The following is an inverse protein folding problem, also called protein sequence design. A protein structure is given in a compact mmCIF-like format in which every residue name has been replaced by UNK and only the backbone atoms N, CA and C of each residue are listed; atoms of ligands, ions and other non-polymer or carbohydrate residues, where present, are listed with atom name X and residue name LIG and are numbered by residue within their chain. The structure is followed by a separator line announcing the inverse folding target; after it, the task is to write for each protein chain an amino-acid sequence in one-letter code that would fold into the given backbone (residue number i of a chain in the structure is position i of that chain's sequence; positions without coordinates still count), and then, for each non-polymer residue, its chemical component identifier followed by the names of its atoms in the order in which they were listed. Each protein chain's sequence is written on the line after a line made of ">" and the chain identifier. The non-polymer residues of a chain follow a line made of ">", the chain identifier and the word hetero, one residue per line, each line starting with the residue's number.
data_IF_846269494254
#
_entry.id   IF_846269494254
#
_cell.length_a   1.000
_cell.length_b   1.000
_cell.length_c   1.000
_cell.angle_alpha   90.00
_cell.angle_beta   90.00
_cell.angle_gamma   90.00
#
_symmetry.space_group_name_H-M   'P 1'
#
loop_
_entity.id
_entity.type
_entity.pdbx_description
1 polymer ?
#
# COMPACT_ATOMS: atom_id res chain seq x y z
N UNK A 1 16.54 -0.08 11.11
CA UNK A 1 15.35 -0.14 9.87
C UNK A 1 15.43 -1.27 9.33
N UNK A 2 16.54 -1.75 8.17
CA UNK A 2 16.69 -2.86 7.37
C UNK A 2 16.72 -4.07 8.21
N UNK A 3 17.53 -4.14 9.46
CA UNK A 3 17.65 -5.36 9.66
C UNK A 3 16.13 -5.85 10.44
N UNK A 4 15.56 -4.97 11.26
CA UNK A 4 13.94 -4.70 11.33
C UNK A 4 13.29 -5.28 10.27
N UNK A 5 13.55 -4.62 8.90
CA UNK A 5 12.43 -5.16 8.00
C UNK A 5 12.77 -6.87 7.53
N UNK A 6 13.95 -6.94 7.86
CA UNK A 6 14.72 -8.30 7.30
C UNK A 6 13.58 -9.40 8.05
N UNK A 7 13.83 -9.02 9.94
CA UNK A 7 13.11 -9.94 10.65
C UNK A 7 11.76 -9.85 10.25
N UNK A 8 10.83 -9.09 10.46
CA UNK A 8 9.66 -8.91 9.72
C UNK A 8 9.11 -9.28 8.52
N UNK A 9 10.09 -9.46 7.45
CA UNK A 9 9.87 -10.68 6.50
C UNK A 9 10.08 -11.97 6.61
N UNK A 10 11.05 -12.30 7.62
CA UNK A 10 11.25 -13.47 7.86
C UNK A 10 10.01 -14.28 9.09
N UNK A 11 9.47 -13.14 9.59
CA UNK A 11 8.46 -13.85 10.34
C UNK A 11 7.30 -14.10 9.60
N UNK A 12 7.21 -13.06 9.08
CA UNK A 12 5.92 -12.98 8.23
C UNK A 12 5.97 -14.42 7.15
N UNK A 13 7.16 -14.57 6.74
CA UNK A 13 7.36 -16.14 5.65
C UNK A 13 7.26 -17.41 6.48
N UNK A 14 7.71 -17.36 7.88
CA UNK A 14 7.40 -18.65 8.93
C UNK A 14 5.70 -18.79 8.94
N UNK A 15 5.18 -17.54 9.30
CA UNK A 15 3.82 -17.34 9.39
C UNK A 15 3.07 -17.85 8.48
N UNK A 16 3.12 -17.34 7.20
CA UNK A 16 2.69 -17.81 5.86
C UNK A 16 2.73 -18.99 5.78
N UNK A 17 3.92 -20.09 6.26
CA UNK A 17 4.39 -21.42 5.87
C UNK A 17 3.20 -22.55 6.70
N UNK A 18 3.15 -22.07 8.32
CA UNK A 18 2.42 -22.31 9.08
C UNK A 18 1.02 -22.66 8.74
N UNK A 19 0.46 -21.39 7.72
CA UNK A 19 -0.83 -21.07 7.63
C UNK A 19 -0.74 -22.05 6.49
N UNK A 20 -0.26 -22.20 5.52
CA UNK A 20 -0.25 -23.50 4.49
C UNK A 20 -0.78 -24.52 4.98
N UNK A 21 0.51 -25.13 5.89
CA UNK A 21 0.54 -26.21 6.41
C UNK A 21 -0.97 -26.58 6.98
N UNK A 22 -1.32 -25.72 7.95
CA UNK A 22 -2.98 -25.81 9.00
C UNK A 22 -3.95 -25.56 7.52
N UNK A 23 -3.86 -25.06 6.94
CA UNK A 23 -4.64 -24.71 5.88
C UNK A 23 -4.93 -25.70 5.28
N UNK A 24 -3.80 -26.59 4.30
CA UNK A 24 -3.88 -27.38 3.25
C UNK A 24 -3.82 -26.58 2.30
N UNK A 25 -3.92 -25.25 1.73
CA UNK A 25 -3.82 -24.47 0.68
C UNK A 25 -2.39 -24.19 0.37
N UNK A 26 -1.61 -24.61 -0.73
CA UNK A 26 -0.36 -24.20 -0.86
C UNK A 26 -0.28 -23.26 -2.10
N UNK A 27 -0.29 -21.85 -1.59
CA UNK A 27 0.60 -20.80 -2.41
C UNK A 27 1.21 -20.71 -4.11
N UNK A 28 0.56 -20.51 -4.80
CA UNK A 28 1.17 -20.37 -6.19
C UNK A 28 2.53 -18.88 -5.66
N UNK A 29 3.66 -19.17 -5.86
CA UNK A 29 4.50 -18.42 -5.76
C UNK A 29 5.27 -18.17 -7.08
N UNK A 30 4.19 -17.39 -8.02
CA UNK A 30 5.06 -17.02 -8.89
C UNK A 30 5.80 -15.48 -9.31
N UNK A 31 6.59 -15.63 -8.85
CA UNK A 31 7.64 -14.32 -8.50
C UNK A 31 7.72 -13.36 -9.79
N UNK A 32 7.61 -14.22 -10.88
CA UNK A 32 7.46 -13.17 -12.01
C UNK A 32 6.20 -12.20 -12.43
N UNK A 33 4.80 -13.06 -11.53
CA UNK A 33 3.46 -11.89 -11.66
C UNK A 33 3.55 -11.06 -10.22
N UNK A 34 3.98 -11.90 -9.29
CA UNK A 34 4.12 -11.16 -8.19
C UNK A 34 5.00 -9.72 -7.92
N UNK A 35 6.40 -9.81 -8.51
CA UNK A 35 6.69 -8.77 -8.70
C UNK A 35 6.45 -7.67 -8.66
N UNK A 36 5.44 -7.54 -10.35
CA UNK A 36 5.38 -6.24 -10.90
C UNK A 36 4.02 -5.43 -10.00
N UNK A 37 3.16 -6.49 -9.25
CA UNK A 37 1.92 -6.40 -8.44
C UNK A 37 2.58 -5.72 -7.05
N UNK A 38 3.44 -6.90 -6.72
CA UNK A 38 3.65 -5.72 -5.31
C UNK A 38 4.37 -4.54 -5.37
N UNK A 39 5.20 -4.12 -6.45
CA UNK A 39 6.03 -2.87 -6.69
C UNK A 39 5.10 -1.87 -6.82
N UNK A 40 3.59 -2.12 -7.74
CA UNK A 40 2.81 -1.42 -8.04
C UNK A 40 2.13 -0.47 -6.71
N UNK A 41 1.80 -1.84 -6.02
CA UNK A 41 1.45 -2.11 -4.27
C UNK A 41 2.15 -0.72 -3.43
N UNK A 42 3.02 -1.02 -3.50
CA UNK A 42 4.09 -0.37 -2.54
C UNK A 42 4.27 1.07 -2.91
N UNK A 43 4.09 1.49 -4.71
CA UNK A 43 4.08 3.02 -5.06
C UNK A 43 3.19 3.76 -4.96
N UNK A 44 1.85 3.03 -4.78
CA UNK A 44 0.38 3.48 -4.16
C UNK A 44 0.47 3.48 -2.93
N UNK A 45 0.76 2.88 -1.79
CA UNK A 45 1.03 2.99 -0.36
C UNK A 45 2.23 3.89 -0.28
N UNK A 46 3.24 4.47 -0.80
CA UNK A 46 4.15 5.30 -0.94
C UNK A 46 3.77 6.59 -0.92
N UNK A 47 2.60 6.90 -2.06
CA UNK A 47 1.56 8.04 -2.21
C UNK A 47 0.45 8.42 -0.97
N UNK A 48 0.39 7.41 -0.05
CA UNK A 48 -0.27 7.49 1.09
C UNK A 48 0.35 7.88 2.01
N UNK A 49 2.21 7.48 2.27
CA UNK A 49 2.75 7.74 2.99
C UNK A 49 3.29 8.98 3.03
N UNK A 50 3.13 10.26 1.45
CA UNK A 50 3.48 10.92 1.54
C UNK A 50 3.23 12.07 1.81
N UNK A 51 1.20 11.77 1.69
CA UNK A 51 0.28 12.85 2.43
C UNK A 51 0.41 12.64 3.93
N UNK A 52 0.59 10.86 4.37
CA UNK A 52 0.59 11.58 6.14
C UNK A 52 2.08 12.19 6.32
N UNK A 53 3.12 11.97 5.75
CA UNK A 53 4.54 12.51 5.97
C UNK A 53 4.12 14.03 5.91
N UNK A 54 3.85 14.44 5.24
CA UNK A 54 3.12 16.16 4.86
C UNK A 54 2.33 16.51 6.17
N UNK A 55 1.55 15.61 6.55
CA UNK A 55 0.58 16.10 7.11
C UNK A 55 1.62 16.19 8.75
N UNK A 56 2.41 15.26 8.76
CA UNK A 56 3.37 14.77 9.99
C UNK A 56 4.28 16.15 10.65
N UNK A 57 4.37 17.01 9.28
CA UNK A 57 5.15 18.63 9.39
C UNK A 57 4.37 19.39 9.89
N UNK A 58 3.12 19.21 9.86
CA UNK A 58 2.24 20.18 10.48
C UNK A 58 1.47 20.07 11.76
N UNK A 59 1.57 18.80 12.19
CA UNK A 59 0.72 18.20 13.58
C UNK A 59 1.65 17.97 14.51
N UNK A 60 2.08 18.39 15.49
CA UNK A 60 3.09 18.03 16.54
C UNK A 60 2.85 16.38 17.16
N UNK A 61 1.84 15.98 16.81
CA UNK A 61 1.71 14.46 17.67
C UNK A 61 0.45 13.75 16.65
N UNK A 62 1.32 12.73 15.76
CA UNK A 62 0.69 12.21 14.91
C UNK A 62 0.80 10.51 15.25
N UNK A 63 1.53 10.17 16.07
CA UNK A 63 1.37 8.25 16.30
C UNK A 63 0.07 7.69 16.25
N UNK A 64 -0.58 8.18 17.00
CA UNK A 64 -1.95 7.65 16.96
C UNK A 64 -3.07 7.85 16.03
N UNK A 65 -2.83 8.78 15.14
CA UNK A 65 -3.55 9.04 13.94
C UNK A 65 -2.56 7.73 12.81
N UNK A 66 -1.83 7.57 12.92
CA UNK A 66 -0.77 7.19 12.18
C UNK A 66 -1.18 5.83 11.93
N UNK A 67 -1.64 5.71 13.36
CA UNK A 67 -2.49 3.90 13.95
C UNK A 67 -3.31 3.79 12.92
N UNK A 68 -4.65 4.65 13.28
CA UNK A 68 -5.92 4.68 12.74
C UNK A 68 -5.79 4.53 11.16
N UNK A 69 -5.04 5.47 10.24
CA UNK A 69 -5.00 5.37 9.14
C UNK A 69 -4.04 3.54 8.41
N UNK A 70 -3.06 3.19 9.17
CA UNK A 70 -2.56 1.72 9.34
C UNK A 70 -3.47 1.22 9.38
N UNK A 71 -4.94 0.87 10.19
CA UNK A 71 -5.97 0.00 10.33
C UNK A 71 -7.06 -0.09 9.27
N UNK A 72 -7.19 1.56 8.70
CA UNK A 72 -8.10 1.96 7.36
C UNK A 72 -7.35 1.36 6.33
N UNK A 73 -6.32 1.18 6.46
CA UNK A 73 -5.75 0.93 5.00
C UNK A 73 -5.76 -0.30 4.91
N UNK A 74 -5.18 -1.53 6.12
CA UNK A 74 -5.43 -2.93 6.22
C UNK A 74 -6.88 -3.60 5.84
N UNK A 75 -7.94 -2.49 6.35
CA UNK A 75 -9.45 -2.90 6.38
C UNK A 75 -9.64 -2.57 4.92
N UNK A 76 -9.19 -1.86 3.75
CA UNK A 76 -8.86 -1.65 2.36
C UNK A 76 -8.35 -3.06 1.50
N UNK A 77 -7.38 -3.43 1.85
CA UNK A 77 -6.93 -4.84 1.30
C UNK A 77 -7.16 -5.53 1.59
N UNK A 78 -8.49 -5.76 2.54
CA UNK A 78 -8.50 -7.43 3.01
C UNK A 78 -10.24 -6.78 2.56
N UNK A 79 -10.70 -6.04 1.83
CA UNK A 79 -11.89 -5.90 1.73
C UNK A 79 -12.40 -5.98 -0.12
N UNK A 80 -13.39 -6.93 -0.23
CA UNK A 80 -13.52 -7.49 -1.57
C UNK A 80 -13.71 -6.01 -2.09
N UNK A 81 -13.13 -6.39 -3.21
CA UNK A 81 -13.17 -5.44 -4.60
C UNK A 81 -15.02 -5.28 -5.17
N UNK A 82 -15.73 -5.05 -4.38
CA UNK A 82 -17.31 -5.83 -4.87
C UNK A 82 -17.67 -4.46 -6.00
N UNK A 83 -17.68 -3.39 -5.14
CA UNK A 83 -17.99 -1.65 -5.20
C UNK A 83 -16.96 -1.02 -6.18
N UNK A 84 -17.29 -0.16 -7.64
CA UNK A 84 -16.90 0.33 -8.13
C UNK A 84 -15.98 1.64 -7.03
N UNK A 85 -16.35 1.92 -6.06
CA UNK A 85 -15.97 3.16 -5.03
C UNK A 85 -14.27 2.16 -4.25
N UNK A 86 -15.08 1.36 -3.65
CA UNK A 86 -14.08 0.19 -3.42
C UNK A 86 -12.88 -0.07 -4.03
N UNK A 87 -13.29 -0.37 -5.51
CA UNK A 87 -11.71 -0.39 -6.62
C UNK A 87 -11.07 0.38 -6.54
N UNK A 88 -11.96 1.70 -6.38
CA UNK A 88 -10.54 2.67 -6.42
C UNK A 88 -9.86 3.27 -5.08
N UNK A 89 -10.04 2.61 -3.91
CA UNK A 89 -9.48 2.77 -2.58
C UNK A 89 -8.15 2.00 -2.70
N UNK A 90 -7.12 2.53 -2.12
CA UNK A 90 -6.13 2.64 -1.72
C UNK A 90 -5.25 0.93 -1.82
N UNK A 91 -4.84 0.41 -2.24
CA UNK A 91 -4.34 -1.51 -2.27
C UNK A 91 -5.30 -2.33 -2.07
N UNK A 92 -6.62 -2.07 -2.78
CA UNK A 92 -7.60 -3.10 -2.70
C UNK A 92 -7.67 -4.24 -3.95
N UNK A 93 -7.78 -3.07 -4.89
CA UNK A 93 -7.21 -4.13 -6.41
C UNK A 93 -6.23 -4.60 -6.03
N UNK A 94 -5.01 -4.41 -6.01
CA UNK A 94 -3.71 -4.83 -6.12
C UNK A 94 -3.81 -5.72 -5.37
N UNK A 95 -4.22 -5.72 -3.90
CA UNK A 95 -4.22 -7.03 -3.18
C UNK A 95 -5.19 -8.26 -3.62
N UNK A 96 -6.68 -7.94 -4.26
CA UNK A 96 -7.29 -8.83 -4.86
C UNK A 96 -6.63 -9.45 -5.88
N UNK A 97 -5.83 -8.67 -6.80
CA UNK A 97 -5.48 -9.27 -8.16
C UNK A 97 -3.88 -10.15 -7.67
N UNK A 98 -2.95 -9.84 -6.73
CA UNK A 98 -2.05 -10.57 -5.50
C UNK A 98 -2.87 -11.54 -4.99
N UNK A 99 -4.17 -11.70 -4.59
CA UNK A 99 -4.68 -13.20 -3.60
C UNK A 99 -4.97 -13.87 -5.36
N UNK A 100 -5.73 -13.56 -6.27
CA UNK A 100 -5.95 -13.95 -7.73
C UNK A 100 -4.43 -15.33 -8.36
N UNK A 101 -3.51 -14.58 -8.36
CA UNK A 101 -2.28 -14.93 -8.75
C UNK A 101 -1.95 -16.15 -7.67
N UNK A 102 -1.47 -15.89 -6.13
CA UNK A 102 -1.36 -16.46 -5.33
C UNK A 102 -2.49 -17.82 -4.83
N UNK A 103 -3.80 -17.93 -5.52
CA UNK A 103 -4.83 -18.52 -5.09
C UNK A 103 -5.02 -19.52 -6.05
N UNK A 104 -5.36 -18.81 -7.36
CA UNK A 104 -5.56 -19.39 -8.93
C UNK A 104 -4.28 -19.87 -9.59
N UNK A 105 -2.87 -19.41 -9.23
CA UNK A 105 -2.38 -19.50 -10.06
C UNK A 105 -2.11 -18.84 -11.64
N UNK A 106 -2.97 -17.98 -11.54
CA UNK A 106 -3.26 -17.24 -12.71
C UNK A 106 -1.84 -16.18 -12.71
N UNK A 107 -1.30 -16.51 -14.02
CA UNK A 107 -0.34 -15.43 -14.74
C UNK A 107 -0.71 -14.05 -14.88
N UNK A 108 0.44 -13.14 -14.67
CA UNK A 108 0.12 -11.71 -14.87
C UNK A 108 -0.47 -11.69 -16.36
N UNK A 109 -0.21 -12.23 -17.57
CA UNK A 109 -0.93 -12.09 -18.60
C UNK A 109 -2.32 -12.90 -18.46
N UNK A 110 -2.74 -13.82 -17.71
CA UNK A 110 -4.00 -13.96 -17.68
C UNK A 110 -5.33 -13.53 -16.94
N UNK A 111 -4.25 -12.04 -16.40
CA UNK A 111 -5.23 -11.39 -15.53
C UNK A 111 -6.15 -10.15 -16.63
N UNK A 112 -6.95 -10.24 -15.90
CA UNK A 112 -7.86 -9.16 -17.39
C UNK A 112 -7.03 -7.84 -16.84
N UNK A 113 -6.62 -7.31 -18.55
CA UNK A 113 -6.05 -5.99 -19.33
C UNK A 113 -6.24 -4.48 -17.98
N UNK A 114 -7.99 -4.74 -18.45
CA UNK A 114 -8.42 -3.62 -17.73
C UNK A 114 -8.16 -3.72 -16.39
N UNK A 115 -7.94 -4.63 -15.76
CA UNK A 115 -7.68 -4.47 -13.89
C UNK A 115 -6.35 -4.21 -13.60
N UNK A 116 -5.68 -4.65 -14.39
CA UNK A 116 -3.89 -4.22 -14.39
C UNK A 116 -3.82 -2.79 -14.54
N UNK A 117 -4.55 -1.83 -15.43
CA UNK A 117 -4.56 -0.14 -16.34
C UNK A 117 -5.28 0.27 -15.08
N UNK A 118 -6.64 -0.15 -14.62
CA UNK A 118 -6.93 0.49 -13.63
C UNK A 118 -6.19 0.29 -12.17
N UNK A 119 -5.13 -0.61 -11.45
CA UNK A 119 -4.31 -0.54 -10.88
C UNK A 119 -3.23 0.25 -10.86
N UNK A 120 -2.32 0.54 -12.34
CA UNK A 120 -1.77 1.49 -12.46
C UNK A 120 -2.04 2.72 -12.45
N UNK A 121 -2.99 2.98 -12.73
CA UNK A 121 -3.70 4.99 -12.57
C UNK A 121 -4.49 4.85 -11.12
N UNK A 122 -4.61 4.42 -9.95
CA UNK A 122 -4.75 4.24 -9.05
C UNK A 122 -3.74 4.08 -8.33
N UNK A 123 -2.59 3.70 -8.09
CA UNK A 123 -1.33 3.77 -8.01
C UNK A 123 -0.79 5.01 -8.46
N UNK A 124 -0.40 5.23 -9.68
CA UNK A 124 -0.22 6.59 -9.83
C UNK A 124 -1.11 7.62 -9.71
N UNK A 125 -1.95 8.07 -9.27
CA UNK A 125 -2.97 9.25 -9.09
C UNK A 125 -2.92 9.43 -7.36
N UNK A 126 -2.65 7.93 -6.87
CA UNK A 126 -2.31 8.24 -5.47
C UNK A 126 -1.00 8.66 -4.92
N UNK A 127 0.55 8.08 -5.93
CA UNK A 127 1.26 8.74 -5.92
C UNK A 127 1.00 10.26 -5.87
N UNK A 128 0.57 10.77 -7.05
CA UNK A 128 0.66 12.27 -7.62
C UNK A 128 -0.23 12.69 -6.37
N UNK A 129 -1.18 12.52 -6.04
CA UNK A 129 -2.09 13.11 -4.63
C UNK A 129 -1.09 13.35 -3.45
N UNK A 130 -0.38 12.06 -2.92
CA UNK A 130 0.44 12.09 -1.85
C UNK A 130 1.70 13.34 -2.12
N UNK A 131 2.16 13.10 -2.95
CA UNK A 131 3.30 14.71 -3.09
C UNK A 131 2.74 15.56 -3.35
N UNK A 132 1.69 16.14 -4.07
CA UNK A 132 0.90 17.30 -3.85
C UNK A 132 0.70 17.67 -2.92
N UNK A 133 0.03 16.72 -1.82
CA UNK A 133 -0.06 17.08 -0.20
C UNK A 133 0.98 17.49 0.43
N UNK A 134 1.84 16.48 0.30
CA UNK A 134 3.07 16.83 0.84
C UNK A 134 4.00 18.49 0.65
N UNK A 135 3.76 18.27 -0.51
CA UNK A 135 4.75 20.11 -0.94
C UNK A 135 3.74 20.85 -0.82
N UNK A 136 2.25 20.85 -0.16
CA UNK A 136 1.70 22.08 -0.34
C UNK A 136 1.52 21.99 1.68
N UNK A 137 1.74 20.84 2.65
CA UNK A 137 2.07 20.96 4.12
C UNK A 137 3.79 21.52 4.04
N UNK A 138 4.36 20.98 3.38
CA UNK A 138 5.91 21.48 3.60
C UNK A 138 5.79 23.19 3.18
N UNK A 139 5.26 23.76 1.94
CA UNK A 139 4.76 25.28 2.11
C UNK A 139 4.97 25.83 3.10
N UNK A 140 3.57 25.09 3.96
CA UNK A 140 2.36 25.46 4.83
C UNK A 140 3.57 25.63 6.14
N UNK A 141 4.36 24.62 6.02
CA UNK A 141 5.20 24.57 7.40
C UNK A 141 6.42 25.40 7.33
N UNK A 142 6.89 25.34 6.54
CA UNK A 142 8.07 26.52 6.17
C UNK A 142 7.35 27.72 6.19
N UNK A 143 6.33 28.56 5.95
CA UNK A 143 5.51 29.77 6.42
C UNK A 143 5.52 29.40 7.76
N UNK A 144 5.14 29.28 8.24
CA UNK A 144 4.50 28.95 9.64
C UNK A 144 6.23 28.97 10.51
N UNK A 145 6.82 28.32 10.05
CA UNK A 145 8.21 27.97 10.88
C UNK A 145 8.95 29.40 10.69
N UNK A 146 9.32 30.33 9.41
CA UNK A 146 10.16 31.48 9.23
C UNK A 146 9.30 33.11 10.01
N UNK A 147 8.48 32.69 10.93
CA UNK A 147 7.66 33.27 11.96
C UNK A 147 8.45 33.23 13.34
N UNK A 148 9.40 32.16 13.61
CA UNK A 148 9.96 32.48 14.35
C UNK A 148 11.22 33.24 14.35
N UNK A 149 10.95 34.47 15.03
CA UNK A 149 11.58 35.54 15.07
C UNK A 149 13.40 35.51 15.13
N UNK A 150 13.91 36.73 14.11
CA UNK A 150 15.17 37.01 14.20
C UNK A 150 15.08 37.58 16.00
#
# INVERSE_FOLDING_TARGET
>A
QIINAFYSLLIAGILAFFLMLTTGKWLNIDLLSLLPLLTLELICFAGVGFALGGLMLIFKRIDSYMQIVQFVLIFFVAAPPSNWLLRLMPGTLGASLIQKVMNGGEALWQLAWQDLLLTVGVALAYLLLGVAIYRICERKAMKSGTLGHY
#
